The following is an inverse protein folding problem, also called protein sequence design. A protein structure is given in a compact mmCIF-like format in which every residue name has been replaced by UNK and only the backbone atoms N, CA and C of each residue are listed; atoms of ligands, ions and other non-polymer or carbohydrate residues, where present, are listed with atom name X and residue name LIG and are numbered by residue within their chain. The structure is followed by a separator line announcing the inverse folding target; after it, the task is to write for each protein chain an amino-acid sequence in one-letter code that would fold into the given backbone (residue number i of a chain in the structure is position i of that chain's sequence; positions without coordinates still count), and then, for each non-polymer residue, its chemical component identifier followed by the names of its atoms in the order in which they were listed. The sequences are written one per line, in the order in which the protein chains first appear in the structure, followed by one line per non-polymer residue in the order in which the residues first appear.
data_IF_638266793956
#
_entry.id   IF_638266793956
#
_cell.length_a   1.000
_cell.length_b   1.000
_cell.length_c   1.000
_cell.angle_alpha   90.00
_cell.angle_beta   90.00
_cell.angle_gamma   90.00
#
_symmetry.space_group_name_H-M   'P 1'
#
loop_
_entity.id
_entity.type
_entity.pdbx_description
1 polymer ?
#
# COMPACT_ATOMS: atom_id res chain seq x y z
N UNK A 1 20.73 -0.56 4.39
CA UNK A 1 20.08 -0.10 2.98
C UNK A 1 18.76 0.85 4.06
N UNK A 2 18.45 2.04 2.68
CA UNK A 2 17.19 2.53 3.33
C UNK A 2 16.34 2.50 3.11
N UNK A 3 15.13 2.34 3.83
CA UNK A 3 14.08 2.17 3.91
C UNK A 3 13.27 3.32 3.34
N UNK A 4 12.11 3.17 2.61
CA UNK A 4 11.32 4.00 1.71
C UNK A 4 9.75 3.54 2.41
N UNK A 5 9.03 4.73 2.33
CA UNK A 5 7.56 4.52 2.44
C UNK A 5 7.38 5.27 1.74
N UNK A 6 5.63 5.23 1.36
CA UNK A 6 5.26 6.16 0.50
C UNK A 6 4.16 7.13 1.70
N UNK A 7 4.08 8.20 1.24
CA UNK A 7 3.49 9.22 2.38
C UNK A 7 1.91 9.88 1.06
N UNK A 8 0.88 9.48 1.45
CA UNK A 8 -0.05 9.87 0.75
C UNK A 8 -1.76 10.67 1.15
N UNK A 9 -2.08 11.54 0.67
CA UNK A 9 -3.15 12.24 1.24
C UNK A 9 -4.40 11.44 0.52
N UNK A 10 -5.37 11.53 1.73
CA UNK A 10 -6.54 11.32 0.89
C UNK A 10 -7.72 11.82 1.62
N UNK A 11 -9.26 11.70 1.18
CA UNK A 11 -10.37 11.54 2.02
C UNK A 11 -11.05 11.15 3.44
N UNK A 12 -9.87 10.22 3.78
CA UNK A 12 -10.11 9.33 4.63
C UNK A 12 -10.08 9.53 6.25
N UNK A 13 -10.90 9.33 7.09
CA UNK A 13 -10.65 9.62 8.57
C UNK A 13 -10.11 8.77 9.59
N UNK A 14 -9.55 7.70 8.91
CA UNK A 14 -9.29 6.43 9.98
C UNK A 14 -8.10 5.92 9.53
N UNK A 15 -6.81 5.18 9.49
CA UNK A 15 -6.08 4.00 9.11
C UNK A 15 -6.97 3.09 8.34
N UNK A 16 -7.99 2.55 9.13
CA UNK A 16 -8.83 1.11 8.65
C UNK A 16 -9.70 1.58 7.56
N UNK A 17 -10.05 2.91 7.17
CA UNK A 17 -10.51 3.71 6.03
C UNK A 17 -9.74 3.47 5.18
N UNK A 18 -8.64 3.95 4.98
CA UNK A 18 -7.15 4.51 4.22
C UNK A 18 -6.88 2.82 3.42
N UNK A 19 -6.91 1.96 4.91
CA UNK A 19 -6.62 0.61 4.47
C UNK A 19 -7.16 -0.37 3.76
N UNK A 20 -8.60 -0.21 3.81
CA UNK A 20 -9.71 -0.59 3.01
C UNK A 20 -9.53 -0.20 1.56
N UNK A 21 -9.78 1.03 1.49
CA UNK A 21 -9.59 1.57 -0.11
C UNK A 21 -8.24 1.23 -0.61
N UNK A 22 -7.17 1.37 0.01
CA UNK A 22 -5.90 0.98 -0.32
C UNK A 22 -6.07 -0.78 -1.06
N UNK A 23 -6.75 -1.33 0.01
CA UNK A 23 -6.98 -2.94 -0.80
C UNK A 23 -7.85 -3.06 -1.52
N UNK A 24 -9.38 -2.75 -2.06
CA UNK A 24 -10.33 -2.98 -2.10
C UNK A 24 -10.02 -3.43 -3.91
N UNK A 25 -9.63 -2.38 -4.62
CA UNK A 25 -9.68 -2.17 -6.01
C UNK A 25 -8.61 -3.70 -6.30
N UNK A 26 -7.40 -4.21 -5.63
CA UNK A 26 -6.55 -4.59 -6.01
C UNK A 26 -7.30 -6.57 -5.19
N UNK A 27 -8.45 -6.33 -4.14
CA UNK A 27 -9.13 -7.36 -4.23
C UNK A 27 -10.14 -8.02 -5.05
N UNK A 28 -10.77 -6.63 -5.84
CA UNK A 28 -12.26 -6.85 -7.03
C UNK A 28 -11.31 -7.11 -8.14
N UNK A 29 -10.04 -7.15 -8.76
CA UNK A 29 -9.03 -7.02 -9.67
C UNK A 29 -8.69 -8.84 -9.91
N UNK A 30 -8.34 -9.15 -8.39
CA UNK A 30 -8.20 -10.37 -8.16
C UNK A 30 -9.57 -11.27 -8.25
N UNK A 31 -10.61 -11.31 -7.63
CA UNK A 31 -12.02 -11.88 -7.57
C UNK A 31 -12.04 -12.38 -9.45
N UNK A 32 -12.33 -10.92 -9.83
CA UNK A 32 -12.76 -11.04 -11.49
C UNK A 32 -11.35 -12.01 -12.19
N UNK A 33 -9.93 -11.99 -12.16
CA UNK A 33 -9.26 -12.84 -12.35
C UNK A 33 -9.69 -14.29 -12.15
N UNK A 34 -9.84 -14.78 -10.98
CA UNK A 34 -9.59 -15.92 -10.09
C UNK A 34 -10.71 -16.39 -9.49
N UNK A 35 -12.27 -15.73 -9.67
CA UNK A 35 -13.14 -16.01 -9.24
C UNK A 35 -13.27 -16.28 -7.66
N UNK A 36 -12.45 -16.25 -6.75
CA UNK A 36 -12.33 -16.83 -5.04
C UNK A 36 -11.24 -15.82 -4.45
N UNK A 37 -11.88 -14.97 -3.44
CA UNK A 37 -10.88 -14.83 -2.20
C UNK A 37 -11.17 -15.16 -0.72
N UNK A 38 -9.79 -15.80 -0.02
CA UNK A 38 -9.77 -15.78 0.76
C UNK A 38 -9.07 -14.49 1.70
N UNK A 39 -8.96 -14.30 3.02
CA UNK A 39 -8.03 -13.88 3.81
C UNK A 39 -6.77 -14.08 3.14
N UNK A 40 -6.10 -15.74 3.78
CA UNK A 40 -4.73 -15.79 2.90
C UNK A 40 -4.32 -15.52 2.14
N UNK A 41 -5.26 -15.15 1.15
CA UNK A 41 -5.09 -14.88 -0.43
C UNK A 41 -3.91 -13.39 -0.79
N UNK A 42 -4.37 -12.58 0.52
CA UNK A 42 -3.69 -11.37 0.57
C UNK A 42 -1.91 -11.09 0.03
N UNK A 43 -1.25 -12.10 0.98
CA UNK A 43 -0.13 -12.36 0.35
C UNK A 43 0.66 -13.40 -1.12
N UNK A 44 -0.41 -13.35 -1.65
CA UNK A 44 -0.28 -13.90 -2.99
C UNK A 44 -0.82 -12.73 -4.33
N UNK A 45 -1.51 -12.00 -3.65
CA UNK A 45 -1.90 -10.19 -5.18
C UNK A 45 -0.80 -9.56 -4.98
N UNK A 46 -0.24 -9.39 -5.73
CA UNK A 46 1.15 -8.34 -6.10
C UNK A 46 0.80 -7.01 -6.55
N UNK A 47 0.67 -6.19 -5.78
CA UNK A 47 0.72 -4.82 -5.92
C UNK A 47 1.52 -4.41 -7.11
N UNK A 48 3.27 -4.90 -6.88
CA UNK A 48 4.25 -4.59 -8.07
C UNK A 48 5.16 -5.70 -7.71
N UNK A 49 5.76 -6.53 -8.54
CA UNK A 49 7.10 -7.44 -8.17
C UNK A 49 7.82 -7.27 -7.06
N UNK A 50 7.73 -7.99 -6.13
CA UNK A 50 7.66 -8.51 -4.88
C UNK A 50 7.54 -7.92 -4.10
N UNK A 51 6.54 -7.06 -3.67
CA UNK A 51 5.66 -6.74 -2.82
C UNK A 51 4.28 -7.03 -2.88
N UNK A 52 3.65 -7.42 -2.25
CA UNK A 52 1.90 -8.32 -1.99
C UNK A 52 1.29 -7.41 -0.87
N UNK A 53 0.13 -7.66 -1.34
CA UNK A 53 -0.59 -6.83 -0.85
C UNK A 53 -0.71 -7.03 0.98
N UNK A 54 -0.47 -8.00 1.34
CA UNK A 54 -0.58 -8.51 3.03
C UNK A 54 0.47 -7.99 3.90
N UNK A 55 1.39 -7.65 2.81
CA UNK A 55 3.12 -6.89 3.17
C UNK A 55 2.55 -5.74 3.44
N UNK A 56 1.87 -4.63 3.24
CA UNK A 56 2.03 -3.35 2.89
C UNK A 56 0.73 -2.90 4.33
N UNK A 57 1.22 -2.27 5.12
CA UNK A 57 0.68 -1.80 6.47
C UNK A 57 0.21 -0.23 6.04
N UNK A 58 -0.98 0.55 6.48
CA UNK A 58 -1.03 1.83 7.00
C UNK A 58 -1.15 2.66 8.15
N UNK A 59 -0.90 3.61 8.18
CA UNK A 59 -0.54 4.50 9.30
C UNK A 59 -1.02 5.77 9.04
N UNK A 60 -1.79 6.36 10.06
CA UNK A 60 -2.04 8.46 10.13
C UNK A 60 -0.84 8.34 10.60
N UNK A 61 -0.36 9.51 10.03
CA UNK A 61 0.50 10.74 10.30
C UNK A 61 0.21 11.96 11.01
N UNK A 62 -1.11 12.36 10.53
CA UNK A 62 -2.05 13.62 10.68
C UNK A 62 -3.23 13.18 9.83
N UNK A 63 -4.04 14.53 10.06
CA UNK A 63 -5.56 14.66 9.42
C UNK A 63 -5.07 14.26 8.16
N UNK A 64 -6.15 13.08 7.59
CA UNK A 64 -6.25 12.58 5.90
C UNK A 64 -4.55 12.52 5.29
N UNK A 65 -3.46 12.60 6.38
CA UNK A 65 -2.46 11.62 5.63
C UNK A 65 -2.25 10.47 6.51
N UNK A 66 -1.56 9.37 5.32
CA UNK A 66 -0.92 8.56 5.89
C UNK A 66 0.56 7.82 5.18
N UNK A 67 1.10 7.27 6.13
CA UNK A 67 2.50 6.38 5.79
C UNK A 67 1.68 5.12 5.27
N UNK A 68 2.32 4.82 3.94
CA UNK A 68 2.24 3.42 3.68
C UNK A 68 3.52 2.98 3.67
N UNK A 69 4.00 1.76 4.61
CA UNK A 69 5.16 0.83 4.09
C UNK A 69 4.71 -0.64 4.54
N UNK A 70 6.00 -1.42 4.54
CA UNK A 70 5.79 -2.23 4.47
C UNK A 70 5.80 -2.84 6.19
N UNK A 71 5.13 -3.82 5.92
CA UNK A 71 4.69 -4.58 7.89
C UNK A 71 5.62 -5.26 7.79
N UNK A 72 6.53 -5.76 7.27
CA UNK A 72 7.08 -7.12 7.26
C UNK A 72 8.53 -6.50 7.18
N UNK A 73 9.07 -6.81 8.12
CA UNK A 73 10.62 -5.92 8.73
C UNK A 73 11.10 -6.69 8.36
N UNK A 74 11.65 -7.94 7.38
CA UNK A 74 12.59 -8.76 7.01
C UNK A 74 11.96 -8.56 5.36
N UNK A 75 11.48 -7.54 5.10
CA UNK A 75 11.14 -7.10 3.50
C UNK A 75 10.73 -5.42 3.43
N UNK A 76 11.45 -5.18 3.92
CA UNK A 76 11.64 -3.75 3.79
C UNK A 76 11.33 -3.14 2.39
N UNK A 77 10.55 -1.88 2.32
CA UNK A 77 10.10 -1.71 0.76
C UNK A 77 11.26 -0.17 0.39
N UNK A 78 12.33 -0.78 -0.91
CA UNK A 78 13.28 -0.43 -1.32
C UNK A 78 12.77 0.55 -2.16
N UNK A 79 13.38 1.82 -2.82
CA UNK A 79 12.72 2.92 -3.30
C UNK A 79 12.55 2.57 -4.94
N UNK A 80 13.17 1.43 -5.39
CA UNK A 80 12.25 1.11 -6.61
C UNK A 80 11.06 0.13 -5.76
N UNK A 81 10.39 -0.46 -4.99
CA UNK A 81 9.42 -1.03 -4.76
C UNK A 81 8.19 -0.36 -4.50
N UNK A 82 8.84 0.60 -3.65
CA UNK A 82 7.67 1.71 -3.16
C UNK A 82 7.49 3.07 -4.08
N UNK A 83 8.49 2.86 -5.54
CA UNK A 83 8.09 3.50 -6.70
C UNK A 83 7.05 2.67 -7.60
N UNK A 84 7.20 1.69 -7.41
CA UNK A 84 6.05 0.84 -8.14
C UNK A 84 4.89 0.56 -7.31
N UNK A 85 4.84 0.71 -6.02
CA UNK A 85 3.26 0.83 -5.23
C UNK A 85 2.57 1.97 -5.54
N UNK A 86 3.52 3.23 -5.66
CA UNK A 86 3.00 4.84 -6.06
C UNK A 86 2.21 4.63 -7.24
N UNK A 87 3.14 3.90 -8.54
CA UNK A 87 2.48 4.05 -9.48
C UNK A 87 1.13 3.08 -9.67
N UNK A 88 0.96 1.67 -9.01
CA UNK A 88 -0.12 1.31 -8.83
C UNK A 88 -1.40 2.11 -8.25
N UNK A 89 -1.10 2.47 -6.91
CA UNK A 89 -2.23 3.37 -6.32
C UNK A 89 -2.55 4.48 -6.95
N UNK A 90 -1.27 5.34 -7.88
CA UNK A 90 -2.08 6.59 -8.60
C UNK A 90 -3.22 5.77 -10.22
N UNK A 91 -2.70 4.57 -10.14
CA UNK A 91 -3.42 4.00 -11.07
C UNK A 91 -5.17 4.21 -11.21
N UNK A 92 -4.91 3.59 -9.47
CA UNK A 92 -6.25 3.07 -9.12
C UNK A 92 -6.79 4.72 -8.21
N UNK A 93 -6.11 5.81 -8.93
CA UNK A 93 -7.08 7.10 -8.72
C UNK A 93 -7.77 7.39 -7.38
N UNK A 94 -6.95 6.47 -6.15
CA UNK A 94 -7.33 6.56 -4.36
C UNK A 94 -7.03 7.31 -3.94
N UNK A 95 -6.02 8.08 -4.30
CA UNK A 95 -5.56 9.50 -2.73
C UNK A 95 -5.03 10.76 -3.98
N UNK A 96 -5.34 11.40 -3.43
CA UNK A 96 -5.28 12.70 -4.09
C UNK A 96 -3.88 13.26 -4.30
N UNK A 97 -3.29 12.91 -3.35
CA UNK A 97 -1.56 12.92 -3.77
C UNK A 97 -0.89 11.63 -3.26
N UNK A 98 0.42 11.33 -3.82
CA UNK A 98 0.83 10.16 -3.65
C UNK A 98 2.57 10.43 -3.53
N UNK A 99 3.20 10.43 -2.83
CA UNK A 99 4.88 10.93 -2.69
C UNK A 99 5.48 9.72 -2.18
N UNK A 100 6.80 9.25 -2.92
CA UNK A 100 7.58 8.49 -2.20
C UNK A 100 9.00 8.80 -0.95
N UNK A 101 9.16 8.88 -0.61
CA UNK A 101 10.10 9.16 0.75
C UNK A 101 10.82 7.92 1.48
N UNK A 102 12.35 8.71 1.36
CA UNK A 102 13.07 7.49 2.59
C UNK A 102 11.91 7.75 4.05
N UNK A 103 11.81 6.10 4.35
CA UNK A 103 11.34 5.88 5.92
C UNK A 103 12.09 6.49 7.26
N UNK A 104 12.21 7.23 7.66
CA UNK A 104 13.01 7.70 8.87
C UNK A 104 12.84 6.48 9.75
N UNK A 105 14.00 5.92 10.42
CA UNK A 105 14.00 5.48 11.71
C UNK A 105 13.60 6.09 12.90
N UNK A 106 12.97 6.04 13.60
CA UNK A 106 12.57 6.59 14.75
C UNK A 106 13.31 6.40 16.12
#
# INVERSE_FOLDING_TARGET
MREYCLIVEGAFLSESEAEHALRDPFIEDWVEQTGRFRIHNMDEIQITPGVTLGTLGVVMLKDRVFEIASADPEHPLTEHKAKGVAEALRRQGMFDEVKVEPRREE
#
